data_IF_855344931071
#
_entry.id   IF_855344931071
#
_cell.length_a   1.000
_cell.length_b   1.000
_cell.length_c   1.000
_cell.angle_alpha   90.00
_cell.angle_beta   90.00
_cell.angle_gamma   90.00
#
_symmetry.space_group_name_H-M   'P 1'
#
loop_
_entity.id
_entity.type
_entity.pdbx_description
1 polymer ?
#
# COMPACT_ATOMS: atom_id res chain seq x y z
N UNK A 1 -18.14 18.16 18.62
CA UNK A 1 -17.24 17.39 18.62
C UNK A 1 -16.67 16.73 19.57
N UNK A 2 -16.72 16.93 20.96
CA UNK A 2 -16.29 15.93 21.81
C UNK A 2 -16.95 14.90 22.38
N UNK A 3 -18.78 15.31 22.01
CA UNK A 3 -20.02 14.17 22.41
C UNK A 3 -19.60 12.89 20.99
N UNK A 4 -19.64 13.11 19.79
CA UNK A 4 -19.14 13.17 18.68
C UNK A 4 -17.95 11.82 18.86
N UNK A 5 -16.88 12.37 19.69
CA UNK A 5 -15.29 11.73 19.79
C UNK A 5 -15.96 10.44 20.56
N UNK A 6 -16.52 10.76 21.77
CA UNK A 6 -16.93 9.90 22.69
C UNK A 6 -17.57 8.88 22.17
N UNK A 7 -18.76 9.20 21.84
CA UNK A 7 -19.77 8.05 21.00
C UNK A 7 -18.88 7.15 20.04
N UNK A 8 -17.53 7.32 19.25
CA UNK A 8 -17.00 6.51 18.30
C UNK A 8 -16.05 6.09 19.26
N UNK A 9 -15.71 6.30 20.19
CA UNK A 9 -14.66 6.12 20.95
C UNK A 9 -15.70 4.28 22.08
N UNK A 10 -16.83 4.67 22.30
CA UNK A 10 -17.37 3.53 22.63
C UNK A 10 -17.78 2.46 21.77
N UNK A 11 -18.01 2.99 20.40
CA UNK A 11 -18.10 1.89 19.46
C UNK A 11 -17.05 1.11 19.42
N UNK A 12 -15.68 1.61 19.08
CA UNK A 12 -14.09 1.37 18.89
C UNK A 12 -13.86 0.48 20.14
N UNK A 13 -14.55 0.58 20.92
CA UNK A 13 -13.91 0.70 22.57
C UNK A 13 -12.60 1.15 22.75
N UNK A 14 -12.79 2.08 22.31
CA UNK A 14 -11.16 3.11 22.77
C UNK A 14 -11.13 3.71 24.23
N UNK A 15 -10.01 3.31 24.96
CA UNK A 15 -9.87 3.70 26.43
C UNK A 15 -9.64 5.00 26.31
N UNK A 16 -9.39 5.57 25.54
CA UNK A 16 -9.16 7.15 25.67
C UNK A 16 -9.13 7.85 24.57
N UNK A 17 -9.48 9.51 24.21
CA UNK A 17 -9.41 9.66 23.09
C UNK A 17 -8.91 11.32 23.19
N UNK A 18 -7.44 11.75 22.23
CA UNK A 18 -6.63 13.37 22.57
C UNK A 18 -7.11 13.82 21.55
N UNK A 19 -8.03 14.73 21.46
CA UNK A 19 -8.27 16.02 20.68
C UNK A 19 -7.12 17.04 20.51
N UNK A 20 -5.88 17.20 19.68
CA UNK A 20 -5.04 17.70 19.47
C UNK A 20 -4.95 18.88 19.02
N UNK A 21 -4.27 20.06 19.42
CA UNK A 21 -4.70 21.28 18.96
C UNK A 21 -3.41 21.99 18.44
N UNK A 22 -2.92 23.08 17.89
CA UNK A 22 -2.03 23.79 18.10
C UNK A 22 -1.92 24.60 18.86
N UNK A 23 -1.18 25.42 19.47
CA UNK A 23 -0.75 26.05 20.72
C UNK A 23 -1.34 27.12 20.28
N UNK A 24 -1.32 27.68 18.99
CA UNK A 24 -1.37 29.32 18.64
C UNK A 24 -3.09 29.29 18.64
N UNK A 25 -4.33 28.47 18.78
CA UNK A 25 -5.70 28.43 18.56
C UNK A 25 -5.93 28.70 20.07
N UNK A 26 -5.63 29.47 21.32
CA UNK A 26 -5.68 29.56 22.34
C UNK A 26 -7.19 29.50 22.51
N UNK A 27 -8.09 30.01 21.52
CA UNK A 27 -9.42 29.84 21.69
C UNK A 27 -10.53 28.65 21.36
N UNK A 28 -9.89 27.78 20.49
CA UNK A 28 -10.22 26.74 20.21
C UNK A 28 -9.55 25.37 21.70
N UNK A 29 -8.58 25.61 22.29
CA UNK A 29 -8.21 25.09 23.09
C UNK A 29 -9.13 25.67 24.31
N UNK A 30 -9.11 26.75 25.06
CA UNK A 30 -10.42 26.97 25.84
C UNK A 30 -11.78 26.55 25.80
N UNK A 31 -11.83 26.47 24.34
CA UNK A 31 -13.73 26.23 24.59
C UNK A 31 -13.86 24.77 24.67
N UNK A 32 -12.79 23.46 24.03
CA UNK A 32 -12.99 22.46 24.20
C UNK A 32 -12.37 22.15 26.02
N UNK A 33 -11.61 22.61 26.59
CA UNK A 33 -10.87 22.80 28.23
C UNK A 33 -12.10 22.69 29.01
N UNK A 34 -13.28 23.98 28.22
CA UNK A 34 -14.17 24.26 28.77
C UNK A 34 -15.49 23.65 28.76
N UNK A 35 -15.40 22.57 27.98
CA UNK A 35 -16.46 21.69 27.70
C UNK A 35 -16.18 20.60 28.21
N UNK A 36 -14.55 20.40 28.46
CA UNK A 36 -14.03 18.65 29.24
C UNK A 36 -14.34 19.24 30.89
N UNK A 37 -14.60 20.45 31.59
CA UNK A 37 -14.51 20.84 32.98
C UNK A 37 -15.78 19.83 33.56
N UNK A 38 -16.98 19.95 32.81
CA UNK A 38 -18.36 19.87 33.18
C UNK A 38 -18.47 18.03 33.47
N UNK A 39 -17.17 17.33 32.97
CA UNK A 39 -17.10 15.74 33.03
C UNK A 39 -17.65 15.11 32.29
N UNK A 40 -18.62 15.55 31.14
CA UNK A 40 -19.60 14.73 30.38
C UNK A 40 -18.74 13.87 29.20
N UNK A 41 -17.58 14.60 29.15
CA UNK A 41 -16.92 13.19 28.34
C UNK A 41 -15.66 12.63 28.42
N UNK A 42 -15.87 11.83 29.67
CA UNK A 42 -14.76 11.47 30.47
C UNK A 42 -13.53 10.48 29.73
N UNK A 43 -13.65 9.74 28.70
CA UNK A 43 -13.42 9.69 27.47
C UNK A 43 -12.15 10.16 26.89
N UNK A 44 -12.43 11.98 26.98
CA UNK A 44 -11.65 12.61 26.10
C UNK A 44 -10.69 13.68 26.66
N UNK A 45 -10.07 14.00 26.14
CA UNK A 45 -9.22 15.16 26.71
C UNK A 45 -8.65 15.89 25.50
N UNK A 46 -7.49 16.89 25.83
CA UNK A 46 -7.23 17.67 24.75
C UNK A 46 -5.56 17.67 25.15
N UNK A 47 -5.07 18.42 24.04
CA UNK A 47 -3.27 18.12 23.48
C UNK A 47 -3.06 19.15 22.85
N UNK A 48 -2.17 20.31 23.82
CA UNK A 48 -1.58 21.05 23.09
C UNK A 48 -0.32 20.74 22.08
N UNK A 49 -0.61 21.04 21.21
CA UNK A 49 0.62 20.65 19.99
C UNK A 49 1.64 21.90 19.19
N UNK A 50 3.10 21.65 19.38
CA UNK A 50 3.46 22.74 18.69
C UNK A 50 3.27 23.46 17.27
N UNK A 51 3.18 24.70 17.58
CA UNK A 51 2.92 25.71 16.22
C UNK A 51 4.21 25.59 15.05
N UNK A 52 4.82 23.95 14.85
CA UNK A 52 5.55 23.42 13.63
C UNK A 52 5.06 22.90 12.86
N UNK A 53 5.29 23.02 11.76
CA UNK A 53 5.00 21.72 10.10
C UNK A 53 6.22 21.07 10.43
N UNK A 54 5.50 19.57 10.62
CA UNK A 54 4.20 18.75 10.20
C UNK A 54 4.07 18.27 11.47
N UNK A 55 4.04 19.20 12.35
CA UNK A 55 3.32 18.31 13.59
C UNK A 55 1.85 17.98 13.29
N UNK A 56 0.99 18.15 12.78
CA UNK A 56 0.19 17.76 12.00
C UNK A 56 -0.33 16.47 11.23
N UNK A 57 0.95 15.77 10.97
CA UNK A 57 1.18 14.86 10.11
C UNK A 57 0.37 13.52 11.14
N UNK A 58 0.03 12.49 10.68
CA UNK A 58 -0.39 11.59 11.34
C UNK A 58 0.45 10.69 11.93
N UNK A 59 1.94 10.57 11.69
CA UNK A 59 3.10 9.42 12.33
C UNK A 59 3.61 10.63 13.30
N UNK A 60 3.48 11.84 12.91
CA UNK A 60 4.13 13.47 13.63
C UNK A 60 3.45 13.50 14.90
N UNK A 61 1.99 13.58 14.57
CA UNK A 61 1.10 13.72 15.50
C UNK A 61 1.44 12.60 17.04
N UNK A 62 1.42 11.28 16.30
CA UNK A 62 1.16 9.93 17.39
C UNK A 62 2.86 10.08 18.20
N UNK A 63 3.80 10.25 17.44
CA UNK A 63 5.32 10.21 18.09
C UNK A 63 5.37 11.65 19.23
N UNK A 64 4.12 12.80 18.71
CA UNK A 64 4.60 13.95 19.88
C UNK A 64 3.61 13.56 21.00
N UNK A 65 2.46 12.74 20.76
CA UNK A 65 1.14 12.63 21.82
C UNK A 65 1.38 11.76 22.79
N UNK A 66 2.27 10.21 21.60
CA UNK A 66 2.30 9.39 23.07
C UNK A 66 3.81 8.79 23.09
N UNK A 67 4.55 9.78 22.36
CA UNK A 67 5.96 9.58 22.34
C UNK A 67 6.84 8.21 21.10
N UNK A 68 5.30 7.45 20.85
CA UNK A 68 5.77 5.91 20.26
C UNK A 68 6.05 6.55 18.78
N UNK A 69 7.36 5.80 17.94
CA UNK A 69 7.25 5.70 16.63
C UNK A 69 7.04 5.22 15.76
N UNK A 70 6.31 4.80 15.07
CA UNK A 70 5.69 4.37 14.03
C UNK A 70 6.75 3.43 13.05
N UNK A 71 6.86 1.72 12.92
CA UNK A 71 7.19 1.61 11.83
C UNK A 71 6.69 2.05 10.71
N UNK A 72 8.11 1.73 9.77
CA UNK A 72 7.69 2.26 8.23
C UNK A 72 6.59 0.52 7.79
N UNK A 73 5.87 0.64 6.68
CA UNK A 73 4.92 -0.18 6.06
C UNK A 73 3.84 -0.39 6.91
N UNK A 74 3.77 0.15 8.33
CA UNK A 74 2.47 -0.49 9.45
C UNK A 74 1.99 0.85 9.30
N UNK A 75 0.34 0.80 9.69
CA UNK A 75 -1.08 1.14 9.84
C UNK A 75 -0.98 1.38 11.13
N UNK A 76 -1.21 2.93 12.11
CA UNK A 76 -1.83 3.30 13.37
C UNK A 76 -2.48 2.50 14.30
N UNK A 77 -3.38 1.58 13.28
CA UNK A 77 -4.48 0.54 13.81
C UNK A 77 -3.45 -0.63 14.36
N UNK A 78 -2.87 -0.92 13.48
CA UNK A 78 -2.18 -2.34 13.71
C UNK A 78 -1.02 -2.49 15.37
N UNK A 79 -1.26 -1.07 15.78
CA UNK A 79 -0.73 -0.65 17.29
C UNK A 79 -1.55 0.17 18.19
N UNK A 80 -2.56 -0.01 17.77
CA UNK A 80 -4.07 0.07 18.22
C UNK A 80 -4.04 1.59 18.39
N UNK A 81 -3.39 2.45 17.69
CA UNK A 81 -4.28 3.82 17.41
C UNK A 81 -4.78 4.06 16.55
N UNK A 82 -5.54 5.18 16.22
CA UNK A 82 -6.93 5.57 15.74
C UNK A 82 -6.83 6.96 15.60
N UNK A 83 -6.11 7.41 14.23
CA UNK A 83 -5.93 8.78 13.75
C UNK A 83 -7.11 9.18 13.40
N UNK A 84 -7.61 10.38 13.57
CA UNK A 84 -8.74 10.75 12.51
C UNK A 84 -8.77 12.31 12.42
N UNK A 85 -8.98 13.02 11.31
CA UNK A 85 -9.36 14.13 11.14
C UNK A 85 -10.67 14.65 12.08
N UNK A 86 -10.56 16.31 12.29
CA UNK A 86 -11.68 16.39 13.26
C UNK A 86 -13.05 16.48 12.60
N UNK A 87 -12.72 16.72 11.23
CA UNK A 87 -14.16 16.70 10.44
C UNK A 87 -14.88 15.30 10.18
N UNK A 88 -13.79 14.28 10.14
CA UNK A 88 -14.58 12.71 10.02
C UNK A 88 -15.23 12.40 11.61
N UNK A 89 -14.46 13.17 12.13
CA UNK A 89 -14.76 12.51 13.68
C UNK A 89 -16.84 13.49 13.64
N UNK A 90 -16.27 14.59 13.18
CA UNK A 90 -18.06 15.44 12.95
C UNK A 90 -18.89 14.57 12.55
N UNK A 91 -18.32 13.85 11.45
CA UNK A 91 -19.22 13.60 10.16
C UNK A 91 -19.65 11.84 10.43
N UNK A 92 -18.99 11.78 11.02
CA UNK A 92 -19.38 10.15 11.82
C UNK A 92 -20.46 10.18 13.03
N UNK A 93 -20.50 11.12 13.74
CA UNK A 93 -21.19 11.27 15.04
C UNK A 93 -22.96 11.74 14.17
N UNK A 94 -22.53 12.75 13.10
CA UNK A 94 -23.93 13.18 12.65
C UNK A 94 -24.48 12.03 11.80
N UNK A 95 -23.53 11.14 11.03
CA UNK A 95 -24.25 9.84 10.36
C UNK A 95 -25.08 8.84 11.83
N UNK A 96 -24.01 9.04 13.19
CA UNK A 96 -24.47 7.77 13.65
C UNK A 96 -25.85 8.46 14.43
N UNK A 97 -25.89 9.63 14.98
CA UNK A 97 -26.96 9.97 15.84
C UNK A 97 -28.17 10.60 14.80
N UNK A 98 -27.85 10.99 13.82
CA UNK A 98 -29.58 11.81 12.86
C UNK A 98 -29.11 10.84 11.32
N UNK A 99 -28.35 9.86 11.14
CA UNK A 99 -28.62 9.24 9.95
C UNK A 99 -27.76 10.65 8.56
N UNK A 100 -27.13 11.19 8.94
CA UNK A 100 -26.66 11.97 7.84
C UNK A 100 -25.59 11.14 7.63
N UNK A 101 -25.95 11.17 5.99
CA UNK A 101 -24.64 10.76 5.20
C UNK A 101 -23.53 12.28 4.30
N UNK A 102 -22.64 11.94 4.64
CA UNK A 102 -21.28 13.30 3.50
C UNK A 102 -21.25 13.83 2.50
N UNK A 103 -22.86 15.04 2.98
CA UNK A 103 -23.17 15.53 1.31
C UNK A 103 -22.41 16.98 1.29
N UNK A 104 -21.81 17.51 2.66
CA UNK A 104 -21.19 18.47 2.65
C UNK A 104 -19.62 18.11 2.91
N UNK A 105 -18.94 19.52 3.58
CA UNK A 105 -17.74 19.47 4.05
C UNK A 105 -17.05 20.87 4.29
N UNK A 106 -16.50 21.45 5.21
CA UNK A 106 -16.43 22.69 5.72
C UNK A 106 -14.69 22.91 5.19
N UNK A 107 -14.63 23.83 4.09
CA UNK A 107 -13.15 24.04 3.55
C UNK A 107 -12.85 25.47 3.77
N UNK A 108 -11.43 25.41 4.03
CA UNK A 108 -10.88 27.08 3.75
C UNK A 108 -10.23 27.31 2.65
N UNK A 109 -11.04 28.68 2.27
CA UNK A 109 -10.57 29.54 1.16
C UNK A 109 -9.62 30.55 1.45
N UNK A 110 -8.49 30.47 0.95
CA UNK A 110 -6.91 31.95 1.75
C UNK A 110 -6.11 32.09 0.28
N UNK A 111 -5.53 32.93 1.21
CA UNK A 111 -4.50 33.14 0.05
C UNK A 111 -4.34 34.38 -0.33
N UNK A 112 -3.56 35.27 -0.68
CA UNK A 112 -3.49 36.45 -1.46
C UNK A 112 -4.70 37.18 -2.64
N UNK A 113 -4.47 36.07 -3.51
CA UNK A 113 -5.29 36.19 -4.64
C UNK A 113 -6.44 36.20 -4.36
N UNK A 114 -7.22 36.28 -3.24
CA UNK A 114 -8.39 36.29 -2.94
C UNK A 114 -8.96 37.29 -2.45
N UNK A 115 -10.39 37.87 -2.45
CA UNK A 115 -10.72 38.99 -1.72
C UNK A 115 -11.14 38.84 -0.37
N UNK A 116 -11.74 37.69 0.11
CA UNK A 116 -12.52 37.81 1.59
C UNK A 116 -12.19 36.23 1.86
N UNK A 117 -10.89 36.32 2.33
CA UNK A 117 -10.54 34.57 3.01
C UNK A 117 -11.83 33.90 3.39
N UNK A 118 -12.15 33.26 3.79
CA UNK A 118 -13.06 32.32 4.32
C UNK A 118 -13.10 30.69 4.75
N UNK A 119 -13.99 30.07 5.94
CA UNK A 119 -14.46 29.07 6.03
C UNK A 119 -15.48 28.47 5.50
N UNK A 120 -16.30 28.04 4.63
CA UNK A 120 -17.21 27.49 4.18
C UNK A 120 -17.66 26.01 4.17
N UNK A 121 -18.64 25.74 4.35
CA UNK A 121 -20.00 24.64 4.39
C UNK A 121 -20.09 24.57 2.94
N UNK A 122 -19.32 23.66 2.27
CA UNK A 122 -19.85 23.62 0.83
C UNK A 122 -20.18 21.99 0.55
N UNK A 123 -20.81 21.88 -0.39
CA UNK A 123 -21.63 20.54 -0.90
C UNK A 123 -20.57 19.73 -2.16
N UNK A 124 -20.34 18.35 -1.46
CA UNK A 124 -19.36 18.01 -2.17
C UNK A 124 -19.76 17.85 -4.11
N UNK A 125 -18.90 17.98 -4.75
CA UNK A 125 -19.48 18.14 -6.48
C UNK A 125 -19.80 19.76 -6.87
N UNK A 126 -19.69 20.81 -5.57
CA UNK A 126 -19.03 21.87 -6.31
C UNK A 126 -18.20 22.54 -6.26
N UNK A 127 -18.11 22.94 -8.03
CA UNK A 127 -16.91 23.57 -8.95
C UNK A 127 -16.36 24.82 -7.95
N UNK A 128 -15.10 25.12 -7.95
CA UNK A 128 -14.13 25.86 -7.46
C UNK A 128 -14.60 27.61 -7.84
N UNK A 129 -15.26 27.47 -8.91
CA UNK A 129 -15.48 28.75 -9.47
C UNK A 129 -16.69 29.38 -8.42
N UNK A 130 -17.32 28.66 -8.06
CA UNK A 130 -18.66 28.92 -7.01
C UNK A 130 -17.99 29.12 -5.51
N UNK A 131 -16.88 28.70 -5.25
CA UNK A 131 -16.50 29.13 -4.12
C UNK A 131 -15.39 30.43 -3.73
N UNK A 132 -14.73 30.64 -5.53
CA UNK A 132 -13.87 31.80 -5.49
C UNK A 132 -15.45 33.01 -5.66
N UNK A 133 -16.46 32.40 -5.89
CA UNK A 133 -17.43 33.89 -6.25
C UNK A 133 -17.96 34.10 -4.59
N UNK A 134 -18.44 32.85 -4.24
CA UNK A 134 -18.75 33.16 -2.52
C UNK A 134 -17.76 33.77 -1.46
N UNK A 135 -16.50 34.29 -1.56
CA UNK A 135 -15.22 34.69 -1.23
C UNK A 135 -14.94 36.19 -1.83
N UNK A 136 -16.38 36.57 -2.67
CA UNK A 136 -15.73 38.16 -3.20
C UNK A 136 -15.25 37.44 -4.42
N UNK A 137 -14.85 36.72 -4.95
CA UNK A 137 -13.90 36.57 -6.47
C UNK A 137 -12.24 36.99 -6.07
N UNK A 138 -11.56 36.55 -7.33
CA UNK A 138 -9.99 36.66 -7.55
C UNK A 138 -9.48 38.11 -7.57
N UNK A 139 -8.66 38.23 -6.75
CA UNK A 139 -8.05 39.88 -6.94
C UNK A 139 -7.37 39.85 -8.38
N UNK A 140 -7.20 40.85 -9.14
CA UNK A 140 -6.51 41.43 -9.96
C UNK A 140 -4.85 40.29 -10.16
N UNK A 141 -4.69 39.35 -11.11
CA UNK A 141 -3.19 39.28 -11.33
C UNK A 141 -3.08 37.85 -10.18
N UNK A 142 -3.98 37.18 -9.86
CA UNK A 142 -3.68 35.89 -9.36
C UNK A 142 -4.17 34.73 -10.43
N UNK A 143 -3.34 34.10 -10.57
CA UNK A 143 -3.42 32.64 -11.52
C UNK A 143 -3.07 31.72 -11.12
N UNK A 144 -2.72 31.38 -9.93
CA UNK A 144 -2.25 30.45 -9.33
C UNK A 144 -3.34 29.61 -8.17
N UNK A 145 -3.94 28.87 -8.43
CA UNK A 145 -5.20 27.74 -8.15
C UNK A 145 -4.64 26.57 -7.16
N UNK A 146 -4.10 26.35 -5.97
CA UNK A 146 -3.68 25.49 -5.52
C UNK A 146 -4.61 24.51 -4.30
N UNK A 147 -5.59 23.16 -4.82
CA UNK A 147 -5.63 22.73 -3.92
C UNK A 147 -5.19 21.77 -2.56
N UNK A 148 -5.67 22.27 -1.44
CA UNK A 148 -4.63 22.21 -0.27
C UNK A 148 -4.03 22.88 0.16
N UNK A 149 -2.91 22.70 0.52
CA UNK A 149 -1.88 23.86 1.61
C UNK A 149 -1.21 24.45 0.95
N UNK A 150 -0.08 25.03 1.03
CA UNK A 150 0.66 24.99 0.44
C UNK A 150 2.39 24.65 0.13
N UNK A 151 2.12 23.65 0.96
CA UNK A 151 3.56 22.55 1.03
C UNK A 151 3.19 21.43 0.11
N UNK A 152 1.75 20.49 0.50
CA UNK A 152 1.54 19.63 -0.25
C UNK A 152 -0.18 19.67 -1.37
N UNK A 153 -0.35 20.61 -1.78
CA UNK A 153 -1.30 21.16 -2.25
C UNK A 153 -1.02 20.68 -3.91
N UNK A 154 -1.91 21.05 -4.53
CA UNK A 154 -1.65 20.79 -6.32
C UNK A 154 -2.21 21.44 -7.07
N UNK A 155 -1.53 22.48 -7.95
CA UNK A 155 -1.59 23.42 -8.65
C UNK A 155 -2.58 23.00 -9.78
N UNK A 156 -3.77 23.94 -10.00
CA UNK A 156 -5.56 23.27 -10.64
C UNK A 156 -5.39 24.19 -11.77
N UNK A 157 -5.44 23.82 -13.15
CA UNK A 157 -5.71 24.79 -14.34
C UNK A 157 -7.14 25.39 -14.81
N UNK A 158 -8.44 24.76 -13.90
CA UNK A 158 -9.57 25.05 -14.34
C UNK A 158 -10.02 25.10 -12.79
N UNK A 159 -11.13 25.72 -12.81
CA UNK A 159 -12.11 26.32 -12.15
C UNK A 159 -13.26 25.66 -11.75
N UNK A 160 -13.76 24.71 -12.95
CA UNK A 160 -14.59 23.81 -13.44
C UNK A 160 -14.50 22.51 -12.42
N UNK A 161 -13.45 22.49 -11.74
CA UNK A 161 -13.12 21.02 -10.96
C UNK A 161 -14.16 20.80 -10.08
N UNK A 162 -14.92 19.85 -9.49
CA UNK A 162 -15.79 20.17 -8.09
C UNK A 162 -14.72 19.63 -7.00
N UNK A 163 -15.07 20.02 -5.93
CA UNK A 163 -14.55 19.57 -4.72
C UNK A 163 -14.79 18.23 -4.68
N UNK A 164 -14.20 17.58 -3.71
CA UNK A 164 -14.58 16.29 -3.51
C UNK A 164 -14.22 16.21 -1.91
N UNK A 165 -14.64 14.82 -1.14
CA UNK A 165 -14.44 14.30 0.45
C UNK A 165 -13.24 14.78 0.62
N UNK A 166 -12.19 14.30 -0.35
CA UNK A 166 -10.95 14.59 0.42
C UNK A 166 -10.09 16.78 0.44
N UNK A 167 -11.24 17.58 -0.13
CA UNK A 167 -10.73 18.28 -0.81
C UNK A 167 -11.01 19.43 0.80
N UNK A 168 -9.73 19.95 1.41
CA UNK A 168 -10.29 20.55 2.41
C UNK A 168 -9.62 22.39 2.59
N UNK A 169 -8.65 22.45 1.26
CA UNK A 169 -8.65 23.98 1.30
C UNK A 169 -8.53 24.07 -0.40
N UNK A 170 -8.38 25.31 -0.33
CA UNK A 170 -7.94 26.28 -1.53
C UNK A 170 -7.26 27.27 -1.53
N UNK A 171 -6.11 27.50 -2.12
CA UNK A 171 -5.18 28.61 -1.62
C UNK A 171 -5.39 28.91 -3.02
N UNK A 172 -5.31 30.29 -3.07
CA UNK A 172 -5.57 31.53 -3.97
C UNK A 172 -4.15 32.57 -3.76
N UNK A 173 -3.24 32.56 -4.99
CA UNK A 173 -2.17 32.92 -4.45
C UNK A 173 -2.00 34.32 -5.91
N UNK A 174 -1.40 35.24 -5.42
CA UNK A 174 -0.76 36.18 -6.92
C UNK A 174 0.49 35.98 -7.37
N UNK A 175 1.07 37.35 -7.83
CA UNK A 175 2.40 37.04 -8.59
C UNK A 175 3.30 37.36 -7.67
N UNK A 176 3.05 37.92 -6.17
CA UNK A 176 3.92 38.85 -4.94
C UNK A 176 3.63 37.34 -4.30
N UNK A 177 2.88 36.11 -4.22
CA UNK A 177 3.26 34.93 -3.41
C UNK A 177 4.25 34.04 -4.57
N UNK A 178 4.85 34.20 -5.35
CA UNK A 178 5.50 33.73 -6.15
C UNK A 178 6.70 33.95 -5.68
N UNK A 179 7.85 33.06 -6.48
CA UNK A 179 9.35 33.46 -6.04
C UNK A 179 9.28 34.14 -7.68
N UNK A 180 9.71 35.67 -7.55
CA UNK A 180 10.22 35.96 -8.72
C UNK A 180 10.45 35.38 -9.78
N UNK A 181 9.79 35.28 -11.42
CA UNK A 181 10.47 34.53 -12.51
C UNK A 181 11.87 34.69 -12.69
N UNK A 182 12.72 35.16 -12.32
CA UNK A 182 14.32 35.28 -13.00
C UNK A 182 15.24 34.93 -12.32
N UNK A 183 15.10 34.71 -10.55
CA UNK A 183 16.33 34.78 -9.82
C UNK A 183 15.75 33.30 -9.09
N UNK A 184 15.21 31.94 -9.38
CA UNK A 184 15.34 30.85 -8.89
C UNK A 184 15.61 29.31 -9.32
N UNK A 185 16.35 29.08 -10.47
CA UNK A 185 17.15 28.25 -11.20
C UNK A 185 17.31 27.35 -10.45
N UNK A 186 16.73 26.22 -10.56
CA UNK A 186 17.75 24.55 -9.97
C UNK A 186 18.91 24.71 -10.11
N UNK A 187 19.98 24.35 -8.62
CA UNK A 187 21.28 24.43 -8.69
C UNK A 187 21.69 23.54 -8.37
N UNK A 188 23.28 22.85 -8.48
CA UNK A 188 23.62 21.33 -8.54
C UNK A 188 23.36 21.25 -6.61
N UNK A 189 23.60 20.22 -6.09
CA UNK A 189 23.24 19.71 -4.99
C UNK A 189 24.67 20.01 -4.61
N UNK A 190 25.23 21.05 -3.16
CA UNK A 190 26.13 21.44 -2.76
C UNK A 190 26.86 20.43 -1.46
N UNK A 191 25.71 19.35 -1.08
CA UNK A 191 25.67 18.23 -0.16
C UNK A 191 25.78 19.46 1.41
N UNK A 192 25.12 19.81 1.89
CA UNK A 192 24.95 20.91 2.47
C UNK A 192 24.22 20.06 4.44
N UNK A 193 23.28 18.98 3.88
CA UNK A 193 23.09 18.24 5.21
C UNK A 193 21.58 18.75 5.10
N UNK A 194 20.97 19.93 5.22
CA UNK A 194 20.09 20.68 5.76
C UNK A 194 18.79 20.13 5.29
N UNK A 195 18.59 19.11 3.92
CA UNK A 195 17.14 18.36 4.11
C UNK A 195 17.40 16.99 4.96
N UNK A 196 18.78 16.73 5.15
CA UNK A 196 18.57 15.58 6.29
C UNK A 196 17.82 16.09 8.04
N UNK A 197 18.26 16.74 8.08
CA UNK A 197 17.83 17.85 9.55
C UNK A 197 16.28 17.97 9.50
N UNK A 198 16.05 18.71 8.27
CA UNK A 198 14.72 19.34 8.08
C UNK A 198 13.89 18.15 7.99
N UNK A 199 14.18 16.75 7.38
CA UNK A 199 13.30 15.74 7.01
C UNK A 199 12.51 14.54 8.59
N UNK A 200 11.33 15.02 8.79
CA UNK A 200 10.71 14.57 10.04
C UNK A 200 10.19 12.84 10.39
N UNK A 201 11.15 12.44 8.90
CA UNK A 201 11.11 10.87 9.01
C UNK A 201 12.28 10.36 9.13
N UNK A 202 13.86 11.41 9.18
CA UNK A 202 15.20 10.95 9.31
C UNK A 202 15.10 10.34 8.06
N UNK A 203 14.92 10.49 6.85
CA UNK A 203 15.39 9.90 5.78
C UNK A 203 16.56 10.66 5.54
N UNK A 204 17.09 10.20 4.44
CA UNK A 204 18.78 10.58 4.01
C UNK A 204 18.03 11.37 2.57
N UNK A 205 17.36 12.72 1.84
CA UNK A 205 16.55 13.16 0.96
C UNK A 205 18.22 13.52 0.31
N UNK A 206 19.02 13.39 -0.06
CA UNK A 206 20.33 13.96 -0.48
C UNK A 206 20.59 12.68 -0.89
N UNK A 207 21.01 11.11 -0.47
CA UNK A 207 21.11 9.97 -0.94
C UNK A 207 20.14 9.56 -1.83
N UNK A 208 18.47 9.92 -1.45
CA UNK A 208 17.53 9.46 -2.27
C UNK A 208 17.31 10.45 -3.70
N UNK A 209 17.69 11.83 -3.62
CA UNK A 209 17.79 12.29 -4.78
C UNK A 209 19.60 11.56 -5.71
N UNK A 210 20.22 11.12 -5.26
CA UNK A 210 21.27 10.68 -5.95
C UNK A 210 20.25 9.42 -6.58
N UNK A 211 20.00 8.51 -6.10
CA UNK A 211 19.16 7.39 -6.42
C UNK A 211 18.17 8.02 -7.67
N UNK A 212 17.42 8.37 -6.98
CA UNK A 212 16.02 8.85 -8.12
C UNK A 212 16.41 9.38 -9.61
N UNK A 213 17.88 10.11 -9.37
CA UNK A 213 18.28 10.97 -10.63
C UNK A 213 18.70 9.17 -11.56
N UNK A 214 19.70 8.54 -10.52
CA UNK A 214 20.24 7.17 -11.35
C UNK A 214 19.11 6.60 -11.69
N UNK A 215 17.67 6.98 -11.29
CA UNK A 215 16.82 5.23 -11.04
C UNK A 215 17.48 4.02 -11.18
N UNK A 216 18.15 4.13 -9.89
CA UNK A 216 18.30 3.01 -9.06
C UNK A 216 17.28 2.49 -8.07
N UNK A 217 16.20 1.87 -8.76
CA UNK A 217 14.75 1.70 -7.89
C UNK A 217 14.72 0.36 -6.47
N UNK A 218 15.97 -0.44 -6.82
CA UNK A 218 16.14 -1.59 -5.63
C UNK A 218 17.22 -0.55 -4.29
N UNK A 219 17.94 0.61 -4.51
CA UNK A 219 18.36 1.16 -3.51
C UNK A 219 17.28 2.55 -3.10
N UNK A 220 16.55 2.82 -3.75
CA UNK A 220 15.44 3.40 -3.53
C UNK A 220 14.50 2.85 -2.31
N UNK A 221 14.48 1.48 -2.76
CA UNK A 221 13.79 0.98 -1.65
C UNK A 221 14.58 0.59 -0.52
N UNK A 222 15.71 -0.11 -0.13
CA UNK A 222 16.59 0.10 0.69
C UNK A 222 17.18 1.44 1.21
N UNK A 223 16.88 2.31 1.01
CA UNK A 223 16.81 3.83 1.48
C UNK A 223 15.49 4.72 1.76
N UNK A 224 14.14 3.29 1.97
CA UNK A 224 12.80 3.97 2.43
C UNK A 224 12.51 4.51 2.06
N UNK A 225 12.39 5.31 0.38
CA UNK A 225 11.81 5.94 -0.38
C UNK A 225 10.26 6.47 -0.40
N UNK A 226 9.42 4.79 0.26
CA UNK A 226 8.12 4.62 -0.03
C UNK A 226 7.68 5.41 1.69
N UNK A 227 8.43 5.60 2.72
CA UNK A 227 8.01 6.26 4.09
C UNK A 227 8.00 7.68 3.75
N UNK A 228 8.66 8.52 2.57
CA UNK A 228 8.65 9.79 2.97
C UNK A 228 7.12 10.16 2.42
N UNK A 229 6.74 11.40 3.35
CA UNK A 229 5.45 11.83 3.58
C UNK A 229 5.18 13.18 2.41
N UNK A 230 6.17 13.12 1.64
CA UNK A 230 5.71 14.32 0.83
C UNK A 230 6.01 16.19 1.28
N UNK A 231 6.37 16.06 2.28
CA UNK A 231 5.65 17.05 3.26
C UNK A 231 6.55 18.26 2.40
N UNK A 232 7.40 18.21 1.97
CA UNK A 232 7.75 19.47 0.71
C UNK A 232 9.36 20.19 2.19
N UNK A 233 9.20 19.97 2.89
CA UNK A 233 10.50 20.05 4.26
C UNK A 233 11.66 20.60 3.65
N UNK A 234 12.15 19.42 2.77
CA UNK A 234 13.28 19.14 2.01
C UNK A 234 13.35 20.59 0.91
N UNK A 235 12.22 20.75 0.54
CA UNK A 235 12.48 22.21 -0.86
C UNK A 235 12.86 23.24 -0.23
N UNK A 236 11.71 23.43 0.79
CA UNK A 236 11.87 25.02 1.27
C UNK A 236 13.31 24.96 1.61
N UNK A 237 14.02 24.08 2.63
CA UNK A 237 15.53 24.42 2.81
C UNK A 237 16.59 24.15 1.88
N UNK A 238 16.17 23.81 1.10
CA UNK A 238 17.65 23.52 0.19
C UNK A 238 17.87 24.73 -0.72
N UNK A 239 19.44 25.51 -0.51
CA UNK A 239 19.87 26.69 -0.94
C UNK A 239 20.34 26.52 -2.29
N UNK A 240 20.46 25.61 -2.96
CA UNK A 240 20.15 24.64 -4.48
C UNK A 240 18.47 24.96 -5.33
N UNK A 241 17.49 24.98 -4.01
CA UNK A 241 16.01 25.03 -4.71
C UNK A 241 15.98 23.98 -5.68
N UNK A 242 16.14 22.70 -4.85
CA UNK A 242 15.96 21.45 -5.81
C UNK A 242 14.43 20.83 -5.64
N UNK A 243 13.98 20.56 -6.62
CA UNK A 243 12.49 20.29 -6.09
C UNK A 243 12.29 18.67 -5.29
N UNK A 244 12.71 18.56 -4.61
CA UNK A 244 13.08 17.12 -4.21
C UNK A 244 11.74 16.25 -3.98
N UNK A 245 10.49 16.83 -3.59
CA UNK A 245 9.30 16.17 -3.28
C UNK A 245 8.68 15.40 -4.54
N UNK A 246 9.39 16.53 -5.34
CA UNK A 246 8.80 16.50 -6.84
C UNK A 246 9.02 14.95 -7.61
N UNK A 247 10.46 14.83 -7.43
CA UNK A 247 11.23 13.91 -7.91
C UNK A 247 11.14 12.87 -7.28
N UNK A 248 10.91 12.63 -5.64
CA UNK A 248 10.41 11.72 -5.03
C UNK A 248 9.00 11.43 -4.96
N UNK A 249 7.92 11.91 -5.79
CA UNK A 249 6.61 11.58 -6.23
C UNK A 249 7.01 10.68 -7.59
N UNK A 250 7.65 11.02 -8.40
CA UNK A 250 8.06 10.12 -9.16
C UNK A 250 8.74 9.04 -9.06
N UNK A 251 9.51 8.88 -8.19
CA UNK A 251 10.75 7.97 -7.66
C UNK A 251 9.57 6.82 -7.08
N UNK A 252 8.38 7.32 -6.30
CA UNK A 252 7.47 6.59 -5.99
C UNK A 252 7.04 5.73 -6.50
N UNK A 253 6.50 6.46 -7.46
CA UNK A 253 5.27 5.72 -8.57
C UNK A 253 6.28 4.69 -9.18
N UNK A 254 7.47 5.12 -9.77
CA UNK A 254 8.29 4.31 -10.16
C UNK A 254 8.49 2.98 -9.58
N UNK A 255 8.93 3.05 -8.46
CA UNK A 255 8.92 1.99 -7.48
C UNK A 255 7.85 1.00 -6.85
N UNK A 256 6.84 1.63 -6.60
CA UNK A 256 5.71 0.72 -6.65
C UNK A 256 5.09 0.09 -8.26
N UNK A 257 5.80 0.48 -9.18
CA UNK A 257 5.23 -0.26 -10.20
C UNK A 257 5.63 -1.31 -10.41
N UNK A 258 7.70 -0.90 -10.18
CA UNK A 258 8.52 -2.45 -10.30
C UNK A 258 8.23 -3.41 -8.86
N UNK A 259 7.99 -3.02 -7.99
CA UNK A 259 7.38 -3.92 -6.77
C UNK A 259 6.58 -4.86 -7.25
N UNK A 260 5.26 -3.95 -7.78
CA UNK A 260 4.05 -4.57 -8.10
C UNK A 260 4.24 -5.56 -8.97
N UNK A 261 5.25 -5.45 -10.10
CA UNK A 261 5.86 -6.35 -11.52
C UNK A 261 6.59 -7.35 -10.98
N UNK A 262 7.34 -7.08 -9.95
CA UNK A 262 8.13 -8.51 -9.13
C UNK A 262 7.71 -9.15 -8.56
N UNK A 263 6.27 -8.36 -7.55
CA UNK A 263 5.29 -9.49 -6.92
C UNK A 263 4.53 -10.27 -7.95
N UNK A 264 3.80 -9.79 -8.90
CA UNK A 264 3.42 -10.42 -9.94
C UNK A 264 4.16 -11.41 -10.74
N UNK A 265 5.35 -11.13 -10.90
CA UNK A 265 6.81 -12.14 -11.69
C UNK A 265 6.58 -13.59 -10.01
N UNK A 266 7.12 -12.91 -8.87
CA UNK A 266 7.42 -13.77 -7.82
C UNK A 266 5.70 -15.38 -7.88
N UNK A 267 4.89 -14.47 -8.01
CA UNK A 267 3.46 -15.15 -8.09
C UNK A 267 3.47 -16.28 -9.31
N UNK A 268 3.59 -15.57 -10.47
CA UNK A 268 3.92 -16.15 -12.05
C UNK A 268 4.70 -17.88 -11.71
N UNK A 269 6.11 -17.30 -11.52
CA UNK A 269 7.53 -18.27 -10.97
C UNK A 269 6.54 -19.73 -10.06
N UNK A 270 6.27 -19.31 -8.93
CA UNK A 270 5.87 -20.27 -7.92
C UNK A 270 4.61 -20.88 -8.32
N UNK A 271 3.87 -20.57 -9.06
CA UNK A 271 2.92 -21.10 -10.09
C UNK A 271 2.94 -21.91 -10.86
N UNK A 272 4.42 -21.80 -12.08
CA UNK A 272 5.13 -22.58 -12.84
C UNK A 272 5.72 -23.97 -12.44
N UNK A 273 6.50 -23.38 -11.44
CA UNK A 273 7.38 -24.63 -10.19
C UNK A 273 5.84 -25.74 -9.54
N UNK A 274 5.01 -24.97 -9.15
CA UNK A 274 4.32 -25.96 -8.91
C UNK A 274 3.07 -26.63 -9.67
N UNK A 275 3.47 -26.17 -10.81
CA UNK A 275 2.84 -26.92 -11.96
C UNK A 275 3.51 -28.13 -12.84
N UNK A 276 5.07 -27.45 -12.68
CA UNK A 276 6.04 -28.91 -13.02
C UNK A 276 6.16 -29.81 -12.05
N UNK A 277 6.04 -29.65 -10.72
CA UNK A 277 6.12 -30.63 -9.54
C UNK A 277 4.57 -31.09 -9.50
N UNK A 278 3.45 -30.98 -10.18
CA UNK A 278 2.61 -31.48 -10.31
C UNK A 278 2.75 -33.11 -11.33
N UNK A 279 2.90 -31.95 -12.77
CA UNK A 279 3.09 -32.76 -14.10
C UNK A 279 4.19 -34.11 -13.54
N UNK A 280 5.69 -33.71 -12.93
CA UNK A 280 6.53 -34.95 -12.26
C UNK A 280 5.86 -36.00 -11.51
N UNK A 281 4.76 -35.50 -10.88
CA UNK A 281 3.98 -36.23 -10.03
C UNK A 281 3.26 -37.44 -11.08
N UNK A 282 2.25 -36.58 -11.37
CA UNK A 282 1.62 -37.45 -12.33
C UNK A 282 2.47 -38.79 -13.59
N UNK A 283 3.59 -37.85 -13.93
CA UNK A 283 4.57 -38.96 -14.78
C UNK A 283 5.25 -40.12 -13.87
N UNK A 284 5.37 -40.10 -12.65
CA UNK A 284 5.88 -41.15 -11.20
C UNK A 284 5.09 -42.21 -11.13
N UNK A 285 3.70 -41.47 -10.98
CA UNK A 285 2.74 -42.15 -10.73
C UNK A 285 2.56 -43.15 -11.54
N UNK A 286 2.19 -42.64 -13.00
CA UNK A 286 1.66 -43.53 -14.43
C UNK A 286 3.07 -44.49 -14.70
N UNK A 287 3.92 -44.17 -14.52
CA UNK A 287 5.48 -44.66 -14.50
C UNK A 287 5.41 -45.94 -13.36
N UNK A 288 4.66 -45.55 -12.27
CA UNK A 288 4.76 -46.60 -11.02
C UNK A 288 3.64 -47.92 -11.27
N UNK A 289 2.46 -47.56 -11.83
CA UNK A 289 1.31 -48.13 -12.29
C UNK A 289 1.60 -49.04 -13.54
N UNK A 290 2.48 -48.31 -14.53
CA UNK A 290 3.25 -49.20 -15.49
C UNK A 290 3.87 -50.02 -15.23
N UNK A 291 4.81 -49.89 -14.37
CA UNK A 291 6.03 -51.18 -13.73
C UNK A 291 5.23 -51.65 -12.80
N UNK A 292 4.16 -51.60 -12.13
CA UNK A 292 3.74 -52.20 -11.26
C UNK A 292 2.54 -53.77 -12.35
N UNK A 293 1.56 -52.80 -13.35
CA UNK A 293 1.25 -53.44 -14.26
C UNK A 293 1.76 -54.59 -15.15
N UNK A 294 3.16 -54.24 -15.03
CA UNK A 294 4.33 -55.33 -15.97
C UNK A 294 4.79 -56.05 -14.96
N UNK A 295 5.06 -55.48 -13.78
CA UNK A 295 5.40 -56.56 -12.63
C UNK A 295 4.05 -57.93 -12.43
N UNK A 296 2.95 -57.13 -12.01
CA UNK A 296 1.84 -57.93 -12.20
C UNK A 296 1.54 -59.05 -13.28
N UNK A 297 1.83 -58.99 -14.80
CA UNK A 297 1.95 -59.28 -15.59
C UNK A 297 2.78 -60.82 -16.29
N UNK A 298 3.97 -60.12 -15.37
CA UNK A 298 5.34 -61.01 -15.07
C UNK A 298 4.99 -62.13 -14.07
N UNK A 299 4.56 -62.00 -12.94
CA UNK A 299 4.26 -62.52 -12.03
C UNK A 299 3.13 -63.74 -12.58
N UNK A 300 1.88 -63.44 -13.21
CA UNK A 300 1.54 -63.87 -13.46
C UNK A 300 1.51 -65.21 -14.86
N UNK A 301 2.80 -64.59 -15.55
CA UNK A 301 3.56 -65.36 -16.71
C UNK A 301 4.06 -66.51 -16.21
N UNK A 302 4.94 -66.44 -14.86
CA UNK A 302 5.52 -66.95 -14.46
C UNK A 302 5.09 -68.60 -13.95
N UNK A 303 4.20 -69.06 -13.23
CA UNK A 303 3.24 -69.90 -13.37
C UNK A 303 3.06 -70.46 -14.71
N UNK A 304 2.18 -69.93 -15.63
CA UNK A 304 2.18 -70.74 -16.91
C UNK A 304 3.33 -70.83 -17.61
N UNK A 305 4.32 -70.20 -17.53
CA UNK A 305 6.02 -70.58 -18.16
C UNK A 305 6.26 -71.93 -17.75
N UNK A 306 6.32 -71.94 -16.39
CA UNK A 306 6.71 -73.18 -15.09
C UNK A 306 5.92 -74.62 -15.81
N UNK A 307 4.44 -73.85 -15.56
CA UNK A 307 3.73 -75.24 -16.08
C UNK A 307 3.69 -75.97 -17.57
N UNK A 308 4.12 -74.81 -18.59
CA UNK A 308 4.99 -75.26 -20.15
C UNK A 308 5.99 -75.94 -20.03
N UNK A 309 7.10 -75.51 -19.22
CA UNK A 309 8.10 -76.40 -18.62
C UNK A 309 7.96 -77.66 -18.44
N UNK A 310 7.18 -77.96 -17.69
CA UNK A 310 6.99 -79.41 -16.87
C UNK A 310 6.17 -80.20 -17.86
N UNK A 311 5.29 -79.69 -18.50
CA UNK A 311 4.68 -80.50 -19.74
C UNK A 311 5.86 -81.01 -20.83
N UNK A 312 6.44 -79.93 -21.02
CA UNK A 312 7.63 -79.75 -22.47
C UNK A 312 8.27 -81.34 -21.30
N UNK A 313 8.91 -81.22 -20.43
CA UNK A 313 10.03 -82.26 -19.85
C UNK A 313 8.72 -83.99 -19.97
N UNK A 314 7.74 -83.56 -19.57
CA UNK A 314 6.79 -84.90 -19.41
C UNK A 314 6.73 -85.34 -20.42
N UNK A 315 6.55 -84.74 -21.68
CA UNK A 315 6.21 -84.86 -23.26
C UNK A 315 7.89 -85.78 -23.53
N UNK A 316 9.16 -84.97 -23.41
CA UNK A 316 10.39 -85.92 -23.66
C UNK A 316 10.51 -86.77 -22.77
N UNK A 317 10.54 -87.25 -21.39
CA UNK A 317 10.62 -88.60 -21.11
C UNK A 317 9.32 -89.36 -21.69
N UNK A 318 8.43 -89.41 -22.16
CA UNK A 318 7.24 -90.36 -22.80
C UNK A 318 7.94 -90.38 -24.09
N UNK A 319 8.55 -89.41 -24.86
CA UNK A 319 9.55 -89.98 -26.22
C UNK A 319 10.43 -90.70 -25.63
N UNK A 320 11.03 -90.74 -24.77
CA UNK A 320 12.51 -91.31 -24.70
C UNK A 320 11.80 -92.86 -24.21
N UNK A 321 10.83 -92.99 -23.29
CA UNK A 321 10.47 -94.33 -23.40
C UNK A 321 9.22 -95.44 -23.90
N UNK A 322 8.46 -94.89 -25.20
CA UNK A 322 8.22 -94.52 -26.28
C UNK A 322 9.32 -95.25 -27.60
N UNK A 323 10.21 -94.83 -27.37
CA UNK A 323 11.91 -95.02 -28.24
C UNK A 323 12.58 -96.40 -28.13
N UNK A 324 11.91 -97.16 -26.33
CA UNK A 324 12.26 -98.29 -26.01
C UNK A 324 11.94 -99.74 -26.13
N UNK A 325 10.22 -99.62 -26.38
CA UNK A 325 9.60 -100.55 -26.96
C UNK A 325 9.04 -101.39 -28.18
N UNK A 326 9.85 -100.46 -29.13
CA UNK A 326 9.88 -101.18 -30.77
C UNK A 326 11.02 -101.86 -30.73
N UNK A 327 11.23 -102.91 -30.60
CA UNK A 327 12.48 -103.47 -30.83
C UNK A 327 12.43 -104.64 -30.31
N UNK A 328 11.70 -105.56 -30.17
CA UNK A 328 11.02 -107.56 -30.62
C UNK A 328 10.74 -108.12 -31.60
N UNK A 329 10.44 -109.39 -31.63
CA UNK A 329 9.66 -110.17 -32.73
C UNK A 329 9.71 -109.85 -33.99
N UNK A 330 10.83 -110.58 -34.41
CA UNK A 330 11.43 -111.91 -35.35
C UNK A 330 10.21 -112.30 -36.33
N UNK A 331 10.57 -112.61 -37.93
CA UNK A 331 11.03 -113.90 -39.01
C UNK A 331 9.98 -114.49 -38.91
N UNK A 332 9.94 -115.05 -40.27
CA UNK A 332 9.50 -115.91 -41.22
C UNK A 332 8.50 -115.62 -42.02
N UNK A 333 8.37 -116.27 -43.33
CA UNK A 333 7.74 -117.05 -44.49
C UNK A 333 6.17 -116.92 -44.65
N UNK A 334 5.87 -116.67 -45.69
CA UNK A 334 6.17 -117.27 -47.47
C UNK A 334 5.38 -117.25 -48.20
N UNK A 335 5.30 -116.94 -49.53
CA UNK A 335 4.39 -117.16 -51.01
C UNK A 335 3.03 -116.38 -50.70
#
# INVERSE_FOLDING_TARGET
LLRSAELLARIFKIPRVLVAVESSRSNALNSLQTSLNDGAFPLCGVFALPDRYPAGGERQLIQTVSGRTMPGGTHPVDHGILCLNVQTVLAGGAAIEKGETLTRRIMTVSGSGIHTPSNLDVLIGTPISFLLEACGGVRHGAEHLILGGPMMGFSVSSTKIPITKTTSALLVLDHSDLPAPSNRVEQPCIRCGACTDACPQGLLPQSLHDQVKAKRLVELENLHLLDCIECGCCDVVCPSLIPLTERFRSGKQQLRRYLTDERLARKAQSRYQARLARLKRQQLEREQEAEARKNALGQEAKPQIQEALERARLRREQRLKAGNDSGKTDVSESN
#
